data_IF_270097471520
#
_entry.id   IF_270097471520
#
_cell.length_a   1.000
_cell.length_b   1.000
_cell.length_c   1.000
_cell.angle_alpha   90.00
_cell.angle_beta   90.00
_cell.angle_gamma   90.00
#
_symmetry.space_group_name_H-M   'P 1'
#
loop_
_entity.id
_entity.type
_entity.pdbx_description
1 polymer ?
#
# COMPACT_ATOMS: atom_id res chain seq x y z
N UNK A 1 -9.62 -1.88 18.07
CA UNK A 1 -8.17 -2.46 18.33
C UNK A 1 -7.60 -3.05 17.04
N UNK A 2 -8.45 -2.87 15.77
CA UNK A 2 -7.99 -3.72 14.44
C UNK A 2 -7.47 -2.69 13.56
N UNK A 3 -7.57 -1.18 13.72
CA UNK A 3 -7.11 -0.32 12.46
C UNK A 3 -5.74 -0.22 12.33
N UNK A 4 -4.86 0.34 13.81
CA UNK A 4 -3.21 0.76 14.26
C UNK A 4 -2.98 -1.22 13.42
N UNK A 5 -3.30 -1.83 14.05
CA UNK A 5 -3.05 -2.95 13.35
C UNK A 5 -2.59 -3.54 12.05
N UNK A 6 -3.95 -2.99 11.36
CA UNK A 6 -4.30 -3.47 10.01
C UNK A 6 -3.21 -2.65 9.10
N UNK A 7 -2.41 -0.98 9.38
CA UNK A 7 -1.53 -0.84 8.69
C UNK A 7 -0.10 -1.59 8.91
N UNK A 8 0.05 -3.02 9.18
CA UNK A 8 0.84 -3.54 9.04
C UNK A 8 1.23 -4.53 8.12
N UNK A 9 0.00 -4.39 6.90
CA UNK A 9 -0.52 -5.33 6.11
C UNK A 9 -0.49 -4.35 4.59
N UNK A 10 0.52 -3.46 4.09
CA UNK A 10 0.69 -3.00 3.03
C UNK A 10 0.38 -3.20 2.03
N UNK A 11 1.19 -4.88 1.69
CA UNK A 11 0.76 -5.57 0.59
C UNK A 11 -0.57 -5.98 0.44
N UNK A 12 -1.75 -6.29 1.07
CA UNK A 12 -2.73 -6.62 1.16
C UNK A 12 -3.96 -5.54 0.27
N UNK A 13 -3.37 -4.33 0.86
CA UNK A 13 -4.11 -2.50 0.50
C UNK A 13 -3.60 -2.31 -1.28
N UNK A 14 -2.17 -2.88 -1.38
CA UNK A 14 -1.65 -2.65 -2.64
C UNK A 14 -2.24 -3.19 -3.55
N UNK A 15 -2.38 -4.72 -3.48
CA UNK A 15 -3.37 -5.55 -4.44
C UNK A 15 -5.10 -4.80 -4.52
N UNK A 16 -5.71 -4.86 -3.29
CA UNK A 16 -6.81 -4.04 -3.35
C UNK A 16 -6.77 -3.01 -4.64
N UNK A 17 -5.89 -2.28 -3.85
CA UNK A 17 -5.59 -0.73 -4.72
C UNK A 17 -5.56 -1.17 -6.61
N UNK A 18 -4.62 -2.30 -7.06
CA UNK A 18 -4.56 -2.51 -8.07
C UNK A 18 -5.81 -2.83 -8.54
N UNK A 19 -6.78 -3.99 -8.02
CA UNK A 19 -8.22 -4.39 -8.73
C UNK A 19 -9.20 -3.18 -8.68
N UNK A 20 -9.37 -1.96 -8.05
CA UNK A 20 -9.83 -0.92 -8.32
C UNK A 20 -9.21 -0.09 -9.47
N UNK A 21 -8.32 -0.05 -10.30
CA UNK A 21 -8.31 0.08 -11.68
C UNK A 21 -8.17 -0.53 -12.30
N UNK A 22 -8.70 -2.29 -12.12
CA UNK A 22 -8.92 -2.94 -12.84
C UNK A 22 -9.38 -3.40 -13.98
N UNK A 23 -11.20 -2.17 -14.07
CA UNK A 23 -11.90 -1.95 -15.46
C UNK A 23 -11.11 -1.83 -16.69
N UNK A 24 -10.27 -1.40 -16.78
CA UNK A 24 -9.22 -1.35 -17.62
C UNK A 24 -8.48 -2.32 -18.52
N UNK A 25 -8.40 -3.53 -17.41
CA UNK A 25 -7.73 -4.55 -17.68
C UNK A 25 -8.38 -5.75 -17.55
N UNK A 26 -8.62 -6.40 -18.59
CA UNK A 26 -9.45 -7.47 -18.62
C UNK A 26 -9.16 -8.82 -18.47
N UNK A 27 -7.26 -8.75 -18.20
CA UNK A 27 -6.74 -10.27 -18.40
C UNK A 27 -5.46 -10.06 -17.79
N UNK A 28 -5.22 -8.73 -16.26
CA UNK A 28 -3.90 -8.28 -15.97
C UNK A 28 -2.83 -9.21 -15.25
N UNK A 29 -1.98 -9.17 -15.83
CA UNK A 29 -1.29 -10.09 -15.32
C UNK A 29 0.03 -9.30 -13.87
N UNK A 30 -0.15 -9.45 -12.86
CA UNK A 30 0.42 -9.18 -11.29
C UNK A 30 1.22 -9.70 -10.82
N UNK A 31 2.56 -8.90 -10.85
CA UNK A 31 3.97 -9.61 -10.29
C UNK A 31 3.74 -9.03 -8.50
N UNK A 32 4.06 -10.37 -7.85
CA UNK A 32 3.95 -9.81 -6.26
C UNK A 32 5.68 -9.76 -5.59
N UNK A 33 6.42 -9.23 -5.74
CA UNK A 33 7.43 -9.27 -4.63
C UNK A 33 7.32 -10.27 -3.13
N UNK A 34 8.28 -10.63 -2.30
CA UNK A 34 8.30 -11.32 -1.53
C UNK A 34 7.91 -10.98 -0.56
N UNK A 35 8.08 -9.32 -0.27
CA UNK A 35 7.95 -8.21 0.68
C UNK A 35 6.11 -7.95 0.73
N UNK A 36 6.00 -7.79 -0.35
CA UNK A 36 4.37 -8.18 -0.79
C UNK A 36 3.28 -8.65 -0.16
N UNK A 37 3.42 -9.97 -0.84
CA UNK A 37 3.24 -11.06 -0.15
C UNK A 37 3.34 -11.58 1.62
N UNK A 38 4.28 -11.32 2.20
CA UNK A 38 4.83 -11.14 3.43
C UNK A 38 4.19 -10.41 4.16
N UNK A 39 3.71 -9.42 3.52
CA UNK A 39 2.68 -8.12 4.31
C UNK A 39 1.34 -8.37 3.55
N UNK A 40 0.28 -9.14 3.48
CA UNK A 40 -0.62 -9.34 3.45
C UNK A 40 -1.42 -9.43 1.74
N UNK A 41 -0.49 -9.24 1.05
CA UNK A 41 -1.06 -10.27 0.00
C UNK A 41 -1.42 -11.81 -0.24
N UNK A 42 -2.21 -12.47 -0.45
CA UNK A 42 -2.48 -13.31 0.09
C UNK A 42 -3.74 -13.99 -1.43
N UNK A 43 -3.70 -15.91 -1.68
CA UNK A 43 -4.10 -16.03 -2.44
C UNK A 43 -6.22 -16.04 -2.30
N UNK A 44 -6.37 -15.37 -1.29
CA UNK A 44 -8.12 -14.86 -0.89
C UNK A 44 -7.97 -13.78 -1.51
N UNK A 45 -6.93 -12.53 -1.27
CA UNK A 45 -7.36 -11.32 -2.03
C UNK A 45 -6.86 -11.29 -3.78
N UNK A 46 -7.21 -12.28 -4.17
CA UNK A 46 -6.67 -12.60 -5.76
C UNK A 46 -8.45 -13.07 -6.08
N UNK A 47 -9.17 -11.53 -5.99
CA UNK A 47 -10.76 -11.66 -6.27
C UNK A 47 -10.79 -11.59 -7.68
N UNK A 48 -9.77 -11.71 -8.73
CA UNK A 48 -10.89 -11.72 -10.04
C UNK A 48 -9.86 -12.43 -10.82
N UNK A 49 -10.98 -13.79 -11.30
CA UNK A 49 -10.50 -15.07 -12.03
C UNK A 49 -10.04 -14.72 -13.51
N UNK A 50 -9.74 -13.98 -13.60
CA UNK A 50 -9.36 -13.70 -15.23
C UNK A 50 -7.95 -13.13 -15.33
N UNK A 51 -7.49 -12.78 -13.90
CA UNK A 51 -5.87 -12.32 -13.60
C UNK A 51 -4.72 -12.97 -13.62
N UNK A 52 -3.84 -13.20 -13.54
CA UNK A 52 -2.63 -14.09 -13.40
C UNK A 52 -1.96 -13.41 -12.20
N UNK A 53 -2.06 -13.71 -10.82
CA UNK A 53 -1.04 -13.30 -10.03
C UNK A 53 0.00 -14.21 -9.94
N UNK A 54 1.19 -13.64 -10.05
CA UNK A 54 2.55 -14.26 -10.02
C UNK A 54 3.65 -13.96 -8.99
N UNK A 55 3.98 -15.01 -8.08
CA UNK A 55 5.09 -14.69 -7.05
C UNK A 55 5.97 -16.17 -7.19
N UNK A 56 7.20 -15.47 -7.37
CA UNK A 56 8.26 -16.36 -7.43
C UNK A 56 9.86 -16.24 -6.21
N UNK A 57 10.31 -17.12 -6.17
CA UNK A 57 11.51 -16.76 -4.95
C UNK A 57 12.87 -17.06 -6.35
N UNK A 58 12.78 -17.27 -7.22
CA UNK A 58 13.47 -17.15 -8.34
C UNK A 58 13.59 -15.67 -9.01
N UNK A 59 15.10 -15.04 -9.58
CA UNK A 59 15.20 -14.05 -9.92
C UNK A 59 14.88 -14.12 -11.21
N UNK A 60 13.82 -13.42 -11.98
CA UNK A 60 13.37 -12.87 -13.11
C UNK A 60 14.37 -12.06 -13.82
N UNK A 61 14.75 -12.01 -15.28
CA UNK A 61 14.96 -11.11 -16.14
C UNK A 61 14.04 -10.61 -16.36
N UNK A 62 14.68 -9.10 -16.81
CA UNK A 62 14.16 -7.72 -17.09
C UNK A 62 12.89 -8.54 -18.10
N UNK A 63 13.09 -8.89 -19.15
CA UNK A 63 12.03 -9.11 -20.39
C UNK A 63 11.07 -9.84 -19.85
N UNK A 64 11.19 -11.07 -18.79
CA UNK A 64 10.35 -11.61 -18.02
C UNK A 64 9.05 -10.47 -17.33
N UNK A 65 10.02 -9.16 -16.53
CA UNK A 65 9.24 -8.72 -16.01
C UNK A 65 8.23 -7.74 -16.69
N UNK A 66 9.21 -7.10 -18.00
CA UNK A 66 7.83 -6.81 -18.81
C UNK A 66 7.02 -7.16 -19.65
N UNK A 67 6.39 -8.47 -18.78
CA UNK A 67 5.48 -9.79 -19.39
C UNK A 67 4.27 -9.30 -18.26
N UNK A 68 4.42 -8.45 -17.24
CA UNK A 68 3.11 -8.23 -16.34
C UNK A 68 3.21 -6.39 -16.64
N UNK A 69 1.82 -6.30 -16.34
CA UNK A 69 1.41 -4.80 -16.07
C UNK A 69 1.49 -4.46 -14.95
N UNK A 70 1.21 -4.82 -13.98
CA UNK A 70 1.59 -4.27 -12.72
C UNK A 70 2.41 -5.28 -11.93
N UNK A 71 3.48 -4.36 -10.79
CA UNK A 71 4.27 -4.67 -9.85
C UNK A 71 4.29 -4.52 -8.66
N UNK A 72 3.81 -5.08 -7.83
CA UNK A 72 3.86 -4.92 -6.34
C UNK A 72 5.18 -5.15 -5.85
N UNK A 73 5.90 -3.84 -5.50
CA UNK A 73 7.27 -3.76 -5.40
C UNK A 73 7.64 -3.10 -3.67
N UNK A 74 8.72 -3.41 -2.93
CA UNK A 74 9.07 -2.79 -1.88
C UNK A 74 10.10 -1.65 -2.22
N UNK A 75 10.47 -2.15 -3.17
CA UNK A 75 11.64 -1.30 -4.27
C UNK A 75 11.04 -0.43 -5.38
N UNK A 76 10.89 0.77 -5.68
CA UNK A 76 10.42 1.14 -6.90
C UNK A 76 11.83 1.63 -7.93
N UNK A 77 13.02 1.47 -7.44
CA UNK A 77 14.08 1.86 -7.72
C UNK A 77 14.53 0.65 -9.32
N UNK A 78 14.06 -0.90 -8.83
CA UNK A 78 14.77 -1.64 -9.57
C UNK A 78 13.80 -1.66 -10.90
N UNK A 79 12.98 -1.30 -10.94
CA UNK A 79 11.96 -1.28 -12.14
C UNK A 79 11.16 -0.18 -12.56
N UNK A 80 12.29 1.27 -12.31
CA UNK A 80 12.04 2.62 -12.81
C UNK A 80 11.78 3.22 -14.55
N UNK A 81 12.95 2.00 -15.12
CA UNK A 81 13.03 2.31 -16.68
C UNK A 81 12.18 1.91 -17.88
N UNK A 82 11.64 0.47 -17.07
CA UNK A 82 10.31 0.01 -17.80
C UNK A 82 8.84 0.54 -17.58
N UNK A 83 9.00 0.73 -16.02
CA UNK A 83 7.94 0.81 -15.14
C UNK A 83 7.82 2.15 -14.54
N UNK A 84 6.47 2.78 -14.15
CA UNK A 84 6.12 3.78 -13.52
C UNK A 84 5.28 4.03 -12.28
N UNK A 85 5.57 5.09 -11.15
CA UNK A 85 5.03 3.66 -9.85
C UNK A 85 3.42 5.36 -10.37
N UNK A 86 2.44 4.27 -9.82
CA UNK A 86 1.24 4.56 -9.83
C UNK A 86 0.84 4.69 -8.48
N UNK A 87 1.35 4.24 -7.39
CA UNK A 87 1.05 5.02 -6.25
C UNK A 87 1.73 4.37 -5.38
N UNK A 88 1.89 4.25 -4.00
CA UNK A 88 2.77 4.07 -3.20
C UNK A 88 1.61 3.93 -1.62
N UNK A 89 1.94 2.32 -0.95
CA UNK A 89 1.06 2.31 0.03
C UNK A 89 1.81 2.58 1.34
N UNK A 90 1.56 3.43 2.10
CA UNK A 90 1.98 3.40 3.25
C UNK A 90 1.44 2.43 4.00
N UNK A 91 2.62 2.14 5.39
CA UNK A 91 2.11 1.12 6.26
C UNK A 91 2.73 1.72 7.53
N UNK A 92 2.83 1.03 8.51
CA UNK A 92 3.17 1.34 9.87
C UNK A 92 4.74 1.54 9.67
N UNK A 93 5.48 2.21 10.73
CA UNK A 93 6.54 2.35 10.29
C UNK A 93 7.47 3.02 11.89
N UNK A 94 6.52 3.15 12.55
CA UNK A 94 6.90 3.30 13.87
C UNK A 94 6.08 4.67 14.75
N UNK A 95 6.23 4.55 16.17
CA UNK A 95 5.69 5.67 16.74
C UNK A 95 6.40 6.96 17.12
N UNK A 96 5.66 8.25 17.46
CA UNK A 96 6.74 9.23 17.51
C UNK A 96 6.26 9.32 19.43
N UNK A 97 7.14 9.51 19.31
CA UNK A 97 6.95 10.51 21.36
C UNK A 97 6.69 12.38 21.11
N UNK A 98 5.93 12.72 20.55
CA UNK A 98 6.26 14.19 21.08
C UNK A 98 6.67 14.48 22.90
N UNK A 99 7.38 15.38 22.63
CA UNK A 99 8.20 16.52 23.99
C UNK A 99 6.89 16.92 24.69
N UNK A 100 7.30 16.58 26.29
CA UNK A 100 6.33 16.65 27.30
C UNK A 100 5.11 17.66 26.72
N UNK A 101 5.17 19.00 26.42
CA UNK A 101 4.87 20.07 25.96
C UNK A 101 3.75 19.54 25.11
N UNK A 102 4.33 19.36 24.02
CA UNK A 102 3.66 18.58 22.43
C UNK A 102 2.66 17.36 23.20
N UNK A 103 3.29 16.68 24.06
CA UNK A 103 1.99 15.81 24.54
C UNK A 103 1.05 16.22 25.37
N UNK A 104 0.93 16.95 25.77
CA UNK A 104 -0.46 17.62 26.72
C UNK A 104 -1.29 18.46 25.85
N UNK A 105 -0.83 19.19 24.49
CA UNK A 105 -1.60 19.43 23.64
C UNK A 105 -2.05 18.70 22.72
N UNK A 106 -1.43 17.55 22.60
CA UNK A 106 -2.04 16.37 21.82
C UNK A 106 -3.15 15.34 22.74
N UNK A 107 -3.16 15.20 23.63
CA UNK A 107 -3.70 14.86 24.55
C UNK A 107 -5.10 15.43 25.18
N UNK A 108 -4.90 16.88 24.71
CA UNK A 108 -6.17 17.76 24.90
C UNK A 108 -7.12 17.34 23.74
N UNK A 109 -6.37 17.14 21.96
CA UNK A 109 -7.08 17.01 20.77
C UNK A 109 -6.93 15.77 20.74
N UNK A 110 -6.82 14.71 21.32
CA UNK A 110 -6.81 12.89 21.08
C UNK A 110 -8.38 13.02 20.94
N UNK A 111 -9.17 13.65 21.80
CA UNK A 111 -10.74 12.82 21.76
C UNK A 111 -11.10 13.33 20.73
N UNK A 112 -10.81 14.53 20.18
CA UNK A 112 -11.89 15.06 18.81
C UNK A 112 -11.19 13.73 17.40
N UNK A 113 -9.75 14.04 17.46
CA UNK A 113 -9.57 13.14 16.49
C UNK A 113 -9.78 11.83 16.70
N UNK A 114 -9.70 11.34 17.35
CA UNK A 114 -10.33 9.85 17.84
C UNK A 114 -11.82 9.82 17.16
N UNK A 115 -12.97 10.34 17.79
CA UNK A 115 -14.05 10.39 17.59
C UNK A 115 -14.41 10.75 16.01
N UNK A 116 -13.85 11.65 15.24
CA UNK A 116 -13.92 11.86 13.76
C UNK A 116 -13.30 10.44 13.24
N UNK A 117 -12.25 9.79 13.65
CA UNK A 117 -12.12 8.86 13.10
C UNK A 117 -13.09 7.42 13.25
N UNK A 118 -13.49 7.16 14.26
CA UNK A 118 -14.76 6.73 14.23
C UNK A 118 -15.70 6.61 13.67
N UNK A 119 -16.30 8.19 13.47
CA UNK A 119 -17.54 8.67 12.90
C UNK A 119 -16.92 8.45 11.16
N UNK A 120 -16.00 8.16 10.82
CA UNK A 120 -15.48 8.34 9.40
C UNK A 120 -14.63 7.83 8.94
N UNK A 121 -14.80 6.28 9.13
CA UNK A 121 -14.08 5.32 8.57
C UNK A 121 -13.33 4.91 7.07
N UNK A 122 -13.97 5.58 6.22
CA UNK A 122 -13.55 6.30 4.81
C UNK A 122 -12.75 6.58 4.99
N UNK A 123 -12.45 7.68 6.03
CA UNK A 123 -11.05 8.07 5.72
C UNK A 123 -10.18 7.50 6.37
N UNK A 124 -10.26 6.29 7.53
CA UNK A 124 -9.34 5.43 7.59
C UNK A 124 -9.36 4.10 6.36
N UNK A 125 -9.62 4.16 5.19
CA UNK A 125 -10.06 3.62 4.03
C UNK A 125 -8.65 3.40 3.23
N UNK A 126 -8.31 2.67 2.95
CA UNK A 126 -7.28 2.36 1.61
C UNK A 126 -7.36 3.28 0.03
N UNK A 127 -8.50 4.14 -0.10
CA UNK A 127 -7.64 5.03 -0.68
C UNK A 127 -7.57 6.22 -0.39
N UNK A 128 -7.58 6.59 1.20
CA UNK A 128 -7.47 7.94 1.90
C UNK A 128 -5.72 7.60 2.55
N UNK A 129 -5.52 6.77 2.97
CA UNK A 129 -3.78 6.04 3.34
C UNK A 129 -2.94 6.08 2.01
N UNK A 130 -3.50 5.76 0.65
CA UNK A 130 -2.86 5.63 -1.02
C UNK A 130 -2.23 7.33 -1.29
N UNK A 131 -3.70 8.01 -0.80
CA UNK A 131 -3.76 9.64 -1.32
C UNK A 131 -3.18 10.57 -0.03
N UNK A 132 -3.42 10.14 1.26
CA UNK A 132 -3.00 11.25 2.10
C UNK A 132 -1.37 11.58 2.19
N UNK A 133 -1.22 13.15 1.93
CA UNK A 133 -0.26 13.72 2.20
C UNK A 133 0.94 13.14 3.29
N UNK A 134 -0.25 12.90 5.28
CA UNK A 134 0.30 12.72 6.20
C UNK A 134 0.98 11.47 6.22
N UNK A 135 2.09 11.77 6.38
CA UNK A 135 2.86 10.55 7.37
C UNK A 135 3.06 9.30 8.81
N UNK A 136 1.46 9.98 9.09
CA UNK A 136 1.43 10.15 10.53
C UNK A 136 -0.10 9.87 10.93
N UNK A 137 -0.62 9.28 11.29
CA UNK A 137 -1.75 8.93 12.56
C UNK A 137 -1.92 9.41 13.93
N UNK A 138 -2.70 10.69 13.68
CA UNK A 138 -2.57 11.77 15.00
C UNK A 138 -1.54 12.23 15.25
N UNK A 139 -0.49 12.21 14.70
CA UNK A 139 0.89 12.52 15.16
C UNK A 139 1.35 11.81 16.51
N UNK A 140 0.98 10.25 16.39
CA UNK A 140 1.89 9.71 16.86
C UNK A 140 2.40 8.27 16.31
N UNK A 141 1.29 7.87 15.51
CA UNK A 141 1.95 6.43 14.61
C UNK A 141 2.26 6.96 13.23
N UNK A 142 3.74 6.59 13.38
CA UNK A 142 4.40 7.52 11.76
C UNK A 142 3.78 5.86 10.79
N UNK A 143 3.59 6.56 9.27
CA UNK A 143 3.35 5.96 7.76
C UNK A 143 5.04 5.73 7.30
N UNK A 144 5.00 5.61 6.28
CA UNK A 144 5.97 5.37 5.44
C UNK A 144 5.67 4.39 4.01
N UNK A 145 6.13 4.77 3.07
CA UNK A 145 5.98 4.45 1.76
C UNK A 145 6.29 2.94 2.27
N UNK A 146 5.85 1.48 1.91
CA UNK A 146 6.03 0.26 2.03
C UNK A 146 5.91 -0.51 1.02
N UNK A 147 4.79 -0.02 0.10
CA UNK A 147 4.78 -1.33 -0.81
C UNK A 147 4.07 0.22 -2.05
N UNK A 148 4.95 -0.40 -3.71
CA UNK A 148 5.16 0.64 -4.64
C UNK A 148 4.15 -0.46 -5.60
N UNK A 149 3.33 0.23 -5.92
CA UNK A 149 2.42 0.32 -7.29
C UNK A 149 2.97 0.48 -8.60
N UNK A 150 3.87 -0.44 -9.52
CA UNK A 150 4.23 -0.01 -10.53
C UNK A 150 3.55 -0.33 -11.49
N UNK A 151 3.43 0.36 -12.66
CA UNK A 151 3.04 -0.09 -13.86
C UNK A 151 3.47 -0.07 -15.26
N UNK A 152 3.37 -1.12 -16.51
CA UNK A 152 4.42 -1.54 -17.18
C UNK A 152 4.21 0.18 -18.75
N UNK A 153 5.14 0.50 -18.97
CA UNK A 153 5.37 1.86 -19.75
C UNK A 153 4.71 1.88 -20.98
N UNK A 154 4.59 0.23 -21.23
CA UNK A 154 4.53 -0.26 -22.64
C UNK A 154 2.83 -0.11 -23.00
N UNK A 155 2.11 -0.16 -22.00
CA UNK A 155 0.57 0.03 -21.55
C UNK A 155 -0.22 0.98 -21.88
N UNK A 156 0.54 2.46 -22.25
CA UNK A 156 0.31 3.30 -23.16
C UNK A 156 0.06 3.85 -24.37
#
# INVERSE_FOLDING_TARGET
>A
MTFISSLNYPGGYALSYVHTLGSSYPKARVYIDTYSAMNGVSRFSENNGDWTYYKTDSELSRDEFKTFDFILANDRTSHSDDFYTVAAIKGYSGISIPSTKNLLGLLKTLPEKVAYLVSNPEDALIPNIVKSDRNDILGIIKLSPKVWILKNKNLL
#
